data_IF_364830472768
#
_entry.id   IF_364830472768
#
_cell.length_a   1.000
_cell.length_b   1.000
_cell.length_c   1.000
_cell.angle_alpha   90.00
_cell.angle_beta   90.00
_cell.angle_gamma   90.00
#
_symmetry.space_group_name_H-M   'P 1'
#
loop_
_entity.id
_entity.type
_entity.pdbx_description
1 polymer ?
#
# COMPACT_ATOMS: atom_id res chain seq x y z
N UNK A 1 -2.53 -12.42 0.92
CA UNK A 1 -2.94 -11.21 1.76
C UNK A 1 -4.50 -10.91 1.75
N UNK A 2 -4.73 -10.63 3.24
CA UNK A 2 -5.81 -10.90 3.20
C UNK A 2 -6.12 -9.26 3.75
N UNK A 3 -7.60 -8.33 3.46
CA UNK A 3 -7.84 -7.41 3.94
C UNK A 3 -9.28 -7.67 4.23
N UNK A 4 -9.63 -7.56 5.49
CA UNK A 4 -10.86 -8.03 6.08
C UNK A 4 -12.01 -8.99 5.08
N UNK A 5 -12.78 -9.08 4.32
CA UNK A 5 -13.38 -9.75 3.45
C UNK A 5 -12.55 -10.10 2.06
N UNK A 6 -11.90 -8.95 1.31
CA UNK A 6 -10.91 -9.57 0.23
C UNK A 6 -9.55 -9.81 0.34
N UNK A 7 -9.39 -10.93 -0.66
CA UNK A 7 -8.42 -11.48 -1.25
C UNK A 7 -7.11 -10.98 -1.70
N UNK A 8 -6.27 -10.61 -1.45
CA UNK A 8 -5.35 -9.87 -2.57
C UNK A 8 -4.30 -10.94 -2.99
N UNK A 9 -4.44 -10.86 -4.46
CA UNK A 9 -3.12 -11.57 -5.06
C UNK A 9 -2.09 -10.94 -5.68
N UNK A 10 -0.88 -11.60 -6.31
CA UNK A 10 -0.25 -10.90 -6.67
C UNK A 10 -0.61 -10.54 -8.45
N UNK A 11 -0.79 -9.47 -9.22
CA UNK A 11 -1.09 -9.61 -10.22
C UNK A 11 0.24 -10.52 -11.06
N UNK A 12 0.86 -11.06 -10.87
CA UNK A 12 2.03 -11.61 -11.35
C UNK A 12 2.60 -12.71 -10.34
N UNK A 13 2.72 -14.26 -10.74
CA UNK A 13 2.52 -15.80 -9.89
C UNK A 13 4.48 -15.02 -8.90
N UNK A 14 5.25 -14.62 -10.23
CA UNK A 14 6.73 -13.81 -9.15
C UNK A 14 6.94 -12.56 -8.64
N UNK A 15 5.92 -11.99 -8.55
CA UNK A 15 5.79 -10.37 -8.70
C UNK A 15 5.51 -10.43 -6.85
N UNK A 16 6.41 -9.88 -6.05
CA UNK A 16 6.49 -9.91 -4.38
C UNK A 16 4.98 -8.59 -4.49
N UNK A 17 4.30 -9.34 -3.74
CA UNK A 17 3.01 -7.92 -2.85
C UNK A 17 3.83 -7.09 -2.06
N UNK A 18 4.15 -5.77 -2.33
CA UNK A 18 4.69 -4.96 -1.57
C UNK A 18 3.91 -3.62 -1.35
N UNK A 19 3.46 -3.85 -0.20
CA UNK A 19 2.39 -3.05 0.29
C UNK A 19 2.96 -2.24 1.15
N UNK A 20 2.45 -0.54 1.03
CA UNK A 20 2.75 0.25 1.98
C UNK A 20 2.22 0.07 3.19
N UNK A 21 2.31 0.20 4.22
CA UNK A 21 1.55 0.65 5.76
C UNK A 21 0.92 1.89 5.80
N UNK A 22 -0.10 2.09 6.14
CA UNK A 22 -0.70 3.42 6.48
C UNK A 22 0.30 3.86 7.88
N UNK A 23 1.18 5.10 7.63
CA UNK A 23 1.62 5.87 8.80
C UNK A 23 1.91 7.11 9.32
N UNK A 24 0.72 7.16 10.40
CA UNK A 24 -0.01 8.37 10.66
C UNK A 24 1.38 10.43 10.41
N UNK A 25 1.76 10.85 9.89
CA UNK A 25 2.39 11.54 9.34
C UNK A 25 3.80 11.47 8.86
N UNK A 26 3.52 10.26 8.57
CA UNK A 26 5.12 9.68 7.38
C UNK A 26 4.24 9.55 6.26
N UNK A 27 2.96 8.83 5.83
CA UNK A 27 2.49 8.57 4.29
C UNK A 27 1.90 9.34 3.75
N UNK A 28 2.60 10.96 3.50
CA UNK A 28 2.23 11.98 2.90
C UNK A 28 2.52 11.54 1.31
N UNK A 29 1.63 12.16 0.47
CA UNK A 29 1.33 11.92 -0.90
C UNK A 29 2.72 11.68 -1.65
N UNK A 30 3.62 12.65 -1.44
CA UNK A 30 5.60 12.47 -2.04
C UNK A 30 5.75 11.26 -1.79
N UNK A 31 5.44 10.67 -0.55
CA UNK A 31 6.20 9.90 0.08
C UNK A 31 5.26 8.19 -0.43
N UNK A 32 4.00 8.37 -0.91
CA UNK A 32 3.69 7.31 -1.55
C UNK A 32 3.76 7.27 -2.86
N UNK A 33 4.11 8.11 -3.42
CA UNK A 33 4.45 8.26 -4.87
C UNK A 33 6.17 7.48 -5.01
N UNK A 34 6.85 8.09 -4.21
CA UNK A 34 8.06 6.97 -4.31
C UNK A 34 7.95 5.67 -4.01
N UNK A 35 7.67 5.06 -2.91
CA UNK A 35 7.08 3.84 -2.59
C UNK A 35 6.39 3.44 -4.19
N UNK A 36 5.22 3.92 -4.08
CA UNK A 36 4.75 3.34 -5.72
C UNK A 36 5.83 3.14 -7.09
N UNK A 37 6.60 4.42 -6.89
CA UNK A 37 7.96 3.82 -8.22
C UNK A 37 8.84 3.09 -7.76
N UNK A 38 9.05 2.61 -6.45
CA UNK A 38 9.57 1.07 -6.05
C UNK A 38 9.16 -0.02 -5.77
N UNK A 39 7.70 -0.06 -6.60
CA UNK A 39 7.05 -1.33 -7.03
C UNK A 39 6.00 -1.49 -5.52
N UNK A 40 5.83 -0.41 -4.61
CA UNK A 40 4.34 -0.51 -4.10
C UNK A 40 3.22 -0.40 -4.74
N UNK A 41 2.62 -1.65 -4.82
CA UNK A 41 1.58 -1.99 -5.71
C UNK A 41 0.02 -1.65 -4.97
N UNK A 42 -0.05 -1.46 -3.61
CA UNK A 42 -1.24 -1.02 -2.91
C UNK A 42 -0.29 -0.30 -1.73
N UNK A 43 -1.23 0.89 -1.78
CA UNK A 43 -0.55 2.50 -0.62
C UNK A 43 -1.90 2.42 0.47
N UNK A 44 -1.55 1.99 1.45
CA UNK A 44 -2.20 2.58 3.15
C UNK A 44 -2.23 4.17 3.06
N UNK A 45 -3.20 4.68 3.06
CA UNK A 45 -3.55 6.41 3.52
C UNK A 45 -3.94 6.32 5.03
N UNK A 46 -3.63 7.43 5.65
CA UNK A 46 -3.94 7.67 7.30
C UNK A 46 -5.61 8.05 7.11
N UNK A 47 -5.95 7.20 8.47
CA UNK A 47 -7.00 7.52 8.79
C UNK A 47 -7.31 8.95 9.18
N UNK A 48 -8.47 9.34 8.32
CA UNK A 48 -9.01 10.76 8.59
C UNK A 48 -9.97 10.48 9.34
N UNK A 49 -9.79 10.69 10.46
CA UNK A 49 -11.02 11.29 11.47
C UNK A 49 -11.84 12.49 11.27
N UNK A 50 -12.89 12.79 9.84
CA UNK A 50 -14.10 13.59 10.35
C UNK A 50 -14.70 13.59 10.97
#
# INVERSE_FOLDING_TARGET
>A
MQIGPYQLSPYRSDMPILTLAPMAGVGNWVFRLICARLGAGLVGVEFINC
#
